data_IF_399972219274
#
_entry.id   IF_399972219274
#
_cell.length_a   1.000
_cell.length_b   1.000
_cell.length_c   1.000
_cell.angle_alpha   90.00
_cell.angle_beta   90.00
_cell.angle_gamma   90.00
#
_symmetry.space_group_name_H-M   'P 1'
#
loop_
_entity.id
_entity.type
_entity.pdbx_description
1 polymer ?
#
# COMPACT_ATOMS: atom_id res chain seq x y z
N UNK A 1 -18.19 15.44 7.18
CA UNK A 1 -17.87 15.79 8.41
C UNK A 1 -18.93 16.64 9.31
N UNK A 2 -19.53 16.10 10.61
CA UNK A 2 -20.60 16.39 11.06
C UNK A 2 -20.55 17.90 11.02
N UNK A 3 -19.82 18.96 10.66
CA UNK A 3 -19.35 20.32 11.11
C UNK A 3 -19.47 21.17 9.78
N UNK A 4 -19.69 20.47 8.77
CA UNK A 4 -19.45 21.10 7.42
C UNK A 4 -17.86 21.24 7.07
N UNK A 5 -16.74 20.66 8.12
CA UNK A 5 -15.38 20.83 7.65
C UNK A 5 -15.08 20.15 6.56
N UNK A 6 -14.18 20.64 5.74
CA UNK A 6 -14.34 19.28 4.17
C UNK A 6 -12.72 18.82 4.06
N UNK A 7 -11.90 19.22 5.34
CA UNK A 7 -10.71 18.80 5.64
C UNK A 7 -10.66 17.34 6.04
N UNK A 8 -10.02 16.73 5.93
CA UNK A 8 -9.74 15.19 6.72
C UNK A 8 -8.53 14.91 7.08
N UNK A 9 -8.81 14.06 8.11
CA UNK A 9 -7.61 13.49 9.03
C UNK A 9 -7.50 12.06 8.41
N UNK A 10 -6.23 11.76 7.74
CA UNK A 10 -5.94 10.20 7.22
C UNK A 10 -5.14 9.38 8.85
N UNK A 11 -5.66 8.09 9.23
CA UNK A 11 -4.69 7.78 10.31
C UNK A 11 -4.73 6.11 9.63
N UNK A 12 -3.40 5.66 9.81
CA UNK A 12 -2.71 4.48 9.84
C UNK A 12 -2.26 4.40 10.82
N UNK A 13 -2.79 2.98 11.72
CA UNK A 13 -2.40 2.21 12.62
C UNK A 13 -1.75 0.99 12.20
N UNK A 14 -0.54 0.89 13.05
CA UNK A 14 0.26 -0.04 12.53
C UNK A 14 0.76 -0.42 11.49
N UNK A 15 1.41 1.23 10.91
CA UNK A 15 1.91 1.16 9.79
C UNK A 15 3.34 0.03 8.94
N UNK A 16 3.75 -0.10 10.00
CA UNK A 16 4.70 -1.67 9.20
C UNK A 16 4.65 -2.82 10.38
N UNK A 17 4.94 -4.30 9.43
CA UNK A 17 5.24 -5.34 10.89
C UNK A 17 6.18 -5.15 11.89
N UNK A 18 4.89 -5.55 13.06
CA UNK A 18 5.29 -4.93 14.29
C UNK A 18 5.36 -3.70 14.68
N UNK A 19 4.15 -2.94 14.26
CA UNK A 19 4.91 -1.21 14.87
C UNK A 19 3.31 -1.41 15.64
N UNK A 20 2.21 -2.74 16.72
CA UNK A 20 1.18 -2.51 17.06
C UNK A 20 1.08 -1.23 17.88
N UNK A 21 1.88 -0.59 18.39
CA UNK A 21 1.28 0.81 19.09
C UNK A 21 1.62 2.13 18.47
N UNK A 22 1.85 2.06 17.10
CA UNK A 22 2.28 3.00 16.28
C UNK A 22 1.58 3.46 15.79
N UNK A 23 0.96 4.69 15.16
CA UNK A 23 -0.01 5.58 14.69
C UNK A 23 0.38 6.38 14.02
N UNK A 24 0.28 7.25 12.33
CA UNK A 24 0.60 8.07 11.53
C UNK A 24 -0.84 8.79 11.37
N UNK A 25 -0.38 10.17 11.16
CA UNK A 25 -0.91 11.06 11.25
C UNK A 25 -0.99 12.07 9.82
N UNK A 26 -1.78 11.72 8.89
CA UNK A 26 -1.57 12.65 7.33
C UNK A 26 -3.38 13.82 7.82
N UNK A 27 -3.30 15.10 7.96
CA UNK A 27 -3.96 16.38 8.18
C UNK A 27 -4.38 17.16 6.48
N UNK A 28 -4.96 16.57 6.09
CA UNK A 28 -5.31 17.07 4.62
C UNK A 28 -6.24 18.61 4.86
N UNK A 29 -5.77 20.01 4.53
CA UNK A 29 -5.96 20.63 4.83
C UNK A 29 -7.50 21.55 3.36
N UNK A 30 -8.03 21.49 3.63
CA UNK A 30 -9.06 21.79 2.71
C UNK A 30 -9.55 23.13 2.68
N UNK A 31 -10.25 24.06 1.34
CA UNK A 31 -11.12 25.50 1.93
C UNK A 31 -10.49 26.41 2.90
N UNK A 32 -9.24 26.44 2.81
CA UNK A 32 -8.26 27.24 3.98
C UNK A 32 -8.90 26.88 5.42
N UNK A 33 -9.16 26.00 5.50
CA UNK A 33 -9.28 25.50 7.05
C UNK A 33 -8.06 25.00 7.90
N UNK A 34 -7.92 25.60 9.30
CA UNK A 34 -6.67 25.44 9.60
C UNK A 34 -6.35 24.71 10.80
N UNK A 35 -5.02 24.11 10.34
CA UNK A 35 -4.46 23.09 10.90
C UNK A 35 -4.74 23.45 12.51
N UNK A 36 -5.32 21.79 13.33
CA UNK A 36 -5.01 22.34 14.69
C UNK A 36 -3.62 22.98 15.32
N UNK A 37 -3.73 23.09 16.49
CA UNK A 37 -2.59 24.10 16.68
C UNK A 37 -1.33 23.31 17.63
N UNK A 38 -1.89 21.79 18.26
CA UNK A 38 -1.96 20.65 18.90
C UNK A 38 -1.14 19.54 17.99
N UNK A 39 -1.13 19.80 16.48
CA UNK A 39 -1.23 18.99 15.30
C UNK A 39 -0.05 18.65 15.29
N UNK A 40 0.52 16.90 15.58
CA UNK A 40 1.94 16.60 15.43
C UNK A 40 1.95 15.65 14.38
N UNK A 41 1.41 15.55 13.45
CA UNK A 41 1.74 14.32 12.27
C UNK A 41 1.62 15.66 11.28
N UNK A 42 1.96 14.92 9.94
CA UNK A 42 2.16 15.44 8.36
C UNK A 42 1.09 16.01 8.08
N UNK A 43 0.98 17.06 7.33
CA UNK A 43 -0.06 18.50 6.85
C UNK A 43 0.54 17.85 5.27
N UNK A 44 -0.66 17.99 4.39
CA UNK A 44 -1.08 18.53 3.16
C UNK A 44 -1.43 19.73 3.12
N UNK A 45 -1.44 20.71 2.05
CA UNK A 45 -2.09 21.79 2.33
C UNK A 45 -3.39 21.99 1.44
N UNK A 46 -3.43 21.09 0.67
CA UNK A 46 -4.46 20.86 -0.70
C UNK A 46 -4.26 19.13 -0.78
N UNK A 47 -5.38 18.41 -1.57
CA UNK A 47 -5.37 17.59 -2.21
C UNK A 47 -3.73 17.11 -2.99
N UNK A 48 -3.24 16.10 -2.64
CA UNK A 48 -2.07 15.59 -3.34
C UNK A 48 -2.25 15.80 -4.82
N UNK A 49 -1.43 16.32 -5.55
CA UNK A 49 -1.30 16.30 -7.40
C UNK A 49 -0.32 15.91 -7.82
N UNK A 50 1.03 15.86 -6.61
CA UNK A 50 2.33 15.52 -7.58
C UNK A 50 2.60 14.42 -6.07
N UNK A 51 2.66 13.07 -6.97
CA UNK A 51 2.44 11.69 -5.66
C UNK A 51 4.01 11.11 -6.28
N UNK A 52 4.85 10.65 -5.25
CA UNK A 52 6.38 9.49 -5.34
C UNK A 52 5.72 8.35 -4.74
N UNK A 53 5.58 7.38 -5.48
CA UNK A 53 5.12 5.97 -5.29
C UNK A 53 6.57 4.99 -4.86
N UNK A 54 6.72 4.49 -3.32
CA UNK A 54 7.70 4.16 -3.07
C UNK A 54 7.36 2.43 -3.68
N UNK A 55 6.16 1.88 -4.01
CA UNK A 55 5.91 0.20 -4.54
C UNK A 55 4.73 0.79 -5.41
N UNK A 56 5.18 -0.18 -6.11
CA UNK A 56 3.67 -0.82 -6.91
C UNK A 56 2.44 -0.37 -6.99
N UNK A 57 2.40 -1.21 -5.97
CA UNK A 57 0.86 -1.53 -5.27
C UNK A 57 0.40 -0.02 -5.12
N UNK A 58 1.02 0.67 -4.30
CA UNK A 58 0.28 2.80 -4.82
C UNK A 58 0.26 2.98 -6.08
N UNK A 59 0.73 2.71 -7.20
CA UNK A 59 0.40 2.86 -8.72
C UNK A 59 -0.64 2.14 -8.78
N UNK A 60 -0.86 0.72 -8.51
CA UNK A 60 -1.89 0.24 -9.20
C UNK A 60 -3.24 0.74 -8.79
N UNK A 61 -2.95 1.15 -7.68
CA UNK A 61 -4.31 2.01 -6.57
C UNK A 61 -4.77 3.00 -7.44
N UNK A 62 -4.03 4.16 -8.07
CA UNK A 62 -4.09 5.45 -8.66
C UNK A 62 -4.81 4.87 -9.94
N UNK A 63 -4.11 3.80 -10.99
CA UNK A 63 -4.18 3.44 -11.92
C UNK A 63 -5.52 3.41 -11.80
N UNK A 64 -6.61 2.35 -11.24
CA UNK A 64 -8.10 1.98 -10.89
C UNK A 64 -8.75 3.37 -10.69
N UNK A 65 -8.44 4.05 -10.30
CA UNK A 65 -9.29 5.23 -10.24
C UNK A 65 -9.25 6.45 -11.58
N UNK A 66 -8.23 5.86 -12.55
CA UNK A 66 -8.01 6.64 -13.48
C UNK A 66 -6.46 7.65 -13.18
N UNK A 67 -5.81 7.65 -11.89
CA UNK A 67 -5.06 8.76 -11.32
C UNK A 67 -3.83 8.97 -11.57
N UNK A 68 -3.62 7.91 -12.27
CA UNK A 68 -1.42 7.95 -12.34
C UNK A 68 -1.06 8.95 -12.99
N UNK A 69 -2.01 10.10 -13.84
CA UNK A 69 -0.94 11.43 -14.38
C UNK A 69 -0.38 12.52 -12.86
N UNK A 70 -0.90 12.07 -11.46
CA UNK A 70 -0.25 12.31 -10.81
C UNK A 70 1.02 11.66 -10.26
N UNK A 71 1.35 10.83 -10.80
CA UNK A 71 2.76 9.77 -10.25
C UNK A 71 3.64 10.67 -11.29
N UNK A 72 4.65 11.39 -10.21
CA UNK A 72 5.79 12.24 -10.72
C UNK A 72 7.53 11.55 -9.96
N UNK A 73 7.02 10.20 -9.53
CA UNK A 73 8.43 9.60 -9.17
C UNK A 73 8.20 8.02 -8.54
N UNK A 74 8.71 7.49 -8.89
CA UNK A 74 8.77 5.87 -8.71
C UNK A 74 10.24 5.37 -8.11
N UNK A 75 9.84 3.94 -7.22
CA UNK A 75 11.22 3.54 -6.97
C UNK A 75 11.21 2.26 -8.17
N UNK A 76 12.34 2.28 -8.69
CA UNK A 76 13.09 1.45 -9.72
C UNK A 76 12.00 1.16 -10.56
N UNK A 77 12.01 2.45 -11.36
CA UNK A 77 10.64 2.29 -12.85
C UNK A 77 11.20 1.20 -13.60
N UNK A 78 12.29 0.23 -14.19
CA UNK A 78 12.11 -1.04 -14.88
C UNK A 78 11.46 -1.85 -14.21
N UNK A 79 11.15 -2.12 -12.86
CA UNK A 79 10.06 -2.93 -12.47
C UNK A 79 8.41 -2.38 -12.44
N UNK A 80 8.22 -1.35 -12.91
CA UNK A 80 6.63 -1.22 -13.19
C UNK A 80 6.51 -1.50 -13.92
N UNK A 81 5.22 -2.17 -14.31
CA UNK A 81 4.65 -2.88 -15.15
C UNK A 81 3.56 -2.24 -15.59
N UNK A 82 3.33 -0.92 -15.00
CA UNK A 82 1.89 -0.38 -15.47
C UNK A 82 2.15 0.53 -16.93
N UNK A 83 1.63 0.32 -17.88
CA UNK A 83 1.55 0.77 -19.33
C UNK A 83 1.44 2.64 -19.00
N UNK A 84 1.15 3.02 -18.40
CA UNK A 84 0.88 4.61 -18.12
C UNK A 84 2.30 5.24 -17.68
N UNK A 85 2.63 4.53 -16.74
CA UNK A 85 4.23 4.59 -15.93
C UNK A 85 5.22 4.18 -17.31
N UNK A 86 4.92 3.36 -17.73
CA UNK A 86 6.18 3.11 -19.29
C UNK A 86 6.14 4.23 -20.41
N UNK A 87 5.03 4.41 -20.56
CA UNK A 87 4.73 5.31 -21.81
C UNK A 87 5.30 6.97 -21.91
N UNK A 88 5.02 7.00 -20.07
CA UNK A 88 5.94 7.98 -19.62
C UNK A 88 7.02 8.59 -18.87
N UNK A 89 7.96 7.05 -19.04
CA UNK A 89 8.84 6.65 -18.22
C UNK A 89 10.26 8.32 -18.37
N UNK A 90 10.37 8.86 -19.34
CA UNK A 90 10.69 9.93 -19.40
C UNK A 90 10.68 11.62 -18.88
N UNK A 91 9.55 10.76 -18.37
CA UNK A 91 9.04 12.01 -17.83
C UNK A 91 8.48 11.79 -16.11
N UNK A 92 8.58 10.65 -15.23
CA UNK A 92 8.57 9.93 -14.51
C UNK A 92 10.14 10.00 -14.01
N UNK A 93 10.72 10.28 -12.93
CA UNK A 93 11.85 10.13 -12.30
C UNK A 93 12.14 8.75 -11.26
N UNK A 94 12.68 8.17 -11.35
CA UNK A 94 13.62 6.73 -10.94
C UNK A 94 14.26 6.98 -9.74
N UNK A 95 13.52 7.46 -8.84
CA UNK A 95 13.89 8.14 -7.50
C UNK A 95 14.73 6.85 -6.17
N UNK A 96 15.28 6.02 -7.33
CA UNK A 96 16.33 4.65 -6.43
C UNK A 96 15.22 3.94 -5.34
N UNK A 97 16.03 3.55 -4.51
CA UNK A 97 15.31 1.83 -3.75
C UNK A 97 15.82 2.63 -2.55
N UNK A 98 15.05 1.57 -1.33
CA UNK A 98 15.12 2.44 0.15
C UNK A 98 16.47 1.75 0.21
N UNK A 99 17.59 2.96 0.92
CA UNK A 99 18.85 2.93 1.22
C UNK A 99 19.41 3.50 0.07
N UNK A 100 19.34 3.65 -1.35
CA UNK A 100 20.04 4.50 -1.96
C UNK A 100 18.73 4.88 -2.45
N UNK A 101 18.43 6.60 -2.14
CA UNK A 101 17.49 7.44 -2.75
C UNK A 101 18.28 8.13 -3.45
N UNK A 102 18.13 9.31 -4.56
CA UNK A 102 18.39 10.08 -5.07
C UNK A 102 17.53 11.38 -4.54
N UNK A 103 18.21 11.96 -3.35
CA UNK A 103 16.79 12.99 -2.88
C UNK A 103 17.21 14.17 -4.06
N UNK A 104 18.38 14.53 -4.42
CA UNK A 104 18.40 15.52 -5.66
C UNK A 104 17.00 15.46 -6.70
N UNK A 105 17.12 14.60 -7.15
CA UNK A 105 15.77 13.94 -7.88
C UNK A 105 14.64 14.01 -7.63
N UNK A 106 14.64 13.48 -5.95
CA UNK A 106 13.23 13.73 -5.42
C UNK A 106 12.43 14.94 -5.05
N UNK A 107 13.79 15.79 -5.08
CA UNK A 107 13.56 17.38 -4.58
C UNK A 107 13.31 17.91 -5.72
N UNK A 108 13.99 17.50 -6.79
CA UNK A 108 13.31 18.31 -8.45
C UNK A 108 12.30 18.12 -8.82
N UNK A 109 11.81 16.82 -8.29
CA UNK A 109 10.07 16.39 -8.60
C UNK A 109 9.09 17.02 -8.11
N UNK A 110 9.53 18.13 -7.03
CA UNK A 110 8.29 18.98 -6.45
C UNK A 110 7.33 18.37 -5.63
N UNK A 111 7.07 16.38 -5.27
CA UNK A 111 6.21 16.24 -4.56
C UNK A 111 5.28 17.16 -3.29
N UNK A 112 3.91 16.98 -3.69
CA UNK A 112 3.19 16.80 -2.40
C UNK A 112 3.23 15.83 -1.29
N UNK A 113 3.74 14.75 -2.01
CA UNK A 113 3.65 13.46 -0.81
C UNK A 113 4.14 12.41 -1.22
N UNK A 114 4.82 11.71 -0.75
CA UNK A 114 5.46 10.39 -0.86
C UNK A 114 4.50 9.19 -0.07
N UNK A 115 4.47 8.44 -1.00
CA UNK A 115 3.99 7.02 -0.54
C UNK A 115 4.59 5.90 -0.13
N UNK A 116 4.93 5.76 1.30
CA UNK A 116 6.02 4.48 1.74
C UNK A 116 5.22 3.72 2.49
N UNK A 117 6.31 2.60 1.95
CA UNK A 117 6.01 1.08 3.10
C UNK A 117 7.45 1.02 4.25
N UNK A 118 6.32 0.15 4.76
CA UNK A 118 7.93 -0.40 5.94
C UNK A 118 7.62 -1.70 6.16
N UNK A 119 9.33 -2.30 5.60
CA UNK A 119 9.28 -3.75 6.19
C UNK A 119 10.17 -3.72 7.54
N UNK A 120 9.68 -4.79 8.39
CA UNK A 120 10.40 -4.70 9.59
C UNK A 120 10.71 -3.30 10.70
N UNK A 121 10.12 -2.58 10.04
CA UNK A 121 10.68 -1.26 10.59
C UNK A 121 10.14 0.05 9.58
N UNK A 122 10.01 1.54 10.36
CA UNK A 122 10.10 2.62 9.73
C UNK A 122 10.74 2.47 8.61
N UNK A 123 10.38 3.27 7.57
CA UNK A 123 11.21 3.36 6.08
C UNK A 123 12.35 4.55 6.59
N UNK A 124 13.18 4.18 5.79
CA UNK A 124 14.99 4.73 6.01
C UNK A 124 14.83 6.67 5.66
N UNK A 125 13.71 6.74 4.74
CA UNK A 125 13.21 8.16 4.20
C UNK A 125 12.94 8.62 5.41
N UNK A 126 11.86 8.38 6.23
CA UNK A 126 10.85 8.98 7.10
C UNK A 126 11.96 10.22 7.70
N UNK A 127 13.07 9.88 7.91
CA UNK A 127 14.17 11.33 8.55
C UNK A 127 14.90 11.82 7.74
N UNK A 128 14.96 11.72 6.87
CA UNK A 128 15.32 12.62 5.14
C UNK A 128 13.77 13.44 4.94
N UNK A 129 12.65 12.98 4.98
CA UNK A 129 11.65 13.55 4.17
C UNK A 129 11.11 14.56 5.29
N UNK A 130 11.37 14.50 6.66
CA UNK A 130 10.98 15.30 7.65
C UNK A 130 12.11 16.51 8.26
N UNK A 131 13.17 16.06 7.47
CA UNK A 131 14.18 17.03 7.50
C UNK A 131 14.34 18.25 6.24
N UNK A 132 13.47 17.81 5.33
CA UNK A 132 13.27 18.31 3.84
C UNK A 132 11.89 18.82 4.06
N UNK A 133 10.76 18.73 4.75
CA UNK A 133 9.56 19.12 5.07
C UNK A 133 8.93 18.39 3.83
N UNK A 134 8.28 17.38 3.20
CA UNK A 134 8.26 16.67 2.46
C UNK A 134 6.93 15.80 3.14
N UNK A 135 6.00 15.59 2.81
CA UNK A 135 5.33 14.73 3.39
C UNK A 135 4.89 13.80 2.99
N UNK A 136 4.43 12.91 3.81
CA UNK A 136 4.48 11.23 3.71
C UNK A 136 3.49 10.39 3.87
N UNK A 137 3.36 9.49 3.40
CA UNK A 137 1.97 8.02 4.48
C UNK A 137 2.66 7.09 4.24
N UNK A 138 2.58 5.98 5.39
CA UNK A 138 2.78 4.72 5.36
C UNK A 138 1.42 4.14 4.35
N UNK A 139 1.55 3.52 3.49
CA UNK A 139 0.46 2.44 2.91
C UNK A 139 0.95 1.08 3.36
N UNK A 140 -0.35 0.82 4.28
CA UNK A 140 0.45 -0.92 4.96
C UNK A 140 -0.65 -2.04 3.86
N UNK A 141 -1.03 -1.74 3.07
CA UNK A 141 -1.80 -2.67 1.92
C UNK A 141 -1.42 -4.29 2.23
N UNK A 142 -0.09 -4.24 2.46
CA UNK A 142 0.67 -5.71 2.57
C UNK A 142 0.35 -6.37 3.91
N UNK A 143 0.08 -5.78 5.10
CA UNK A 143 -0.52 -6.28 6.39
C UNK A 143 -2.26 -7.00 6.53
N UNK A 144 -2.58 -6.48 5.65
CA UNK A 144 -4.28 -6.93 5.24
C UNK A 144 -4.17 -7.93 5.34
N UNK A 145 -5.04 -9.39 6.26
CA UNK A 145 -5.34 -10.33 6.29
C UNK A 145 -6.67 -10.83 5.34
N UNK A 146 -6.91 -9.73 4.72
CA UNK A 146 -8.15 -10.19 3.72
C UNK A 146 -7.65 -8.91 2.21
N UNK A 147 -8.03 -9.98 1.01
CA UNK A 147 -8.10 -9.06 0.04
C UNK A 147 -8.90 -8.19 -0.52
N UNK A 148 -9.74 -8.06 0.43
CA UNK A 148 -10.88 -7.04 0.00
C UNK A 148 -10.29 -5.83 1.48
N UNK A 149 -9.97 -6.08 2.69
CA UNK A 149 -9.00 -4.77 3.37
C UNK A 149 -7.79 -4.38 2.29
N UNK A 150 -7.34 -5.60 1.84
CA UNK A 150 -6.24 -4.81 1.03
C UNK A 150 -6.80 -3.97 -0.28
N UNK A 151 -7.62 -4.18 -0.54
CA UNK A 151 -7.98 -3.59 -1.61
C UNK A 151 -9.08 -1.90 -1.11
N UNK A 152 -9.09 -2.10 -0.05
CA UNK A 152 -9.77 -1.10 0.83
C UNK A 152 -9.22 0.54 0.89
N UNK A 153 -7.74 0.21 0.69
CA UNK A 153 -6.43 0.77 0.86
C UNK A 153 -6.53 1.90 -0.37
N UNK A 154 -7.71 1.74 -1.83
CA UNK A 154 -7.65 2.30 -2.62
C UNK A 154 -8.93 3.34 -2.14
N UNK A 155 -9.46 3.76 -1.46
CA UNK A 155 -10.04 4.45 -0.58
C UNK A 155 -9.14 5.46 0.25
N UNK A 156 -8.46 5.06 0.76
CA UNK A 156 -7.94 6.37 1.80
C UNK A 156 -6.98 6.91 0.76
N UNK A 157 -6.60 6.40 -0.69
CA UNK A 157 -5.08 7.40 -1.40
C UNK A 157 -6.57 8.07 -2.39
N UNK A 158 -7.73 7.32 -2.66
CA UNK A 158 -8.54 8.36 -3.43
C UNK A 158 -9.23 9.68 -2.56
N UNK A 159 -9.22 9.89 -1.47
CA UNK A 159 -9.71 10.42 -0.02
C UNK A 159 -8.38 12.00 -0.08
N UNK A 160 -6.87 11.00 -0.23
CA UNK A 160 -6.24 12.11 -0.39
C UNK A 160 -5.85 12.74 -1.62
N UNK A 161 -6.37 12.13 -2.73
CA UNK A 161 -6.32 13.22 -3.69
C UNK A 161 -7.45 13.24 -4.35
N UNK A 162 -8.61 13.51 -3.27
CA UNK A 162 -9.68 14.42 -3.18
C UNK A 162 -10.56 13.79 -4.54
N UNK A 163 -10.99 12.27 -5.14
CA UNK A 163 -11.34 11.56 -5.47
C UNK A 163 -12.26 10.61 -4.79
N UNK A 164 -12.35 10.77 -3.40
CA UNK A 164 -13.30 10.33 -2.47
C UNK A 164 -14.54 9.09 -3.51
N UNK A 165 -15.43 9.85 -4.28
CA UNK A 165 -16.86 9.27 -4.94
C UNK A 165 -16.20 8.36 -6.01
N UNK A 166 -14.69 8.91 -6.55
CA UNK A 166 -14.30 7.97 -7.68
C UNK A 166 -14.05 6.51 -7.32
N UNK A 167 -13.44 6.64 -6.07
CA UNK A 167 -12.86 5.52 -5.61
C UNK A 167 -13.82 4.47 -5.12
N UNK A 168 -14.96 4.99 -4.16
CA UNK A 168 -16.10 4.37 -3.39
C UNK A 168 -17.15 3.86 -4.74
N UNK A 169 -16.97 4.42 -6.15
CA UNK A 169 -17.56 3.38 -7.37
C UNK A 169 -16.93 2.25 -7.79
N UNK A 170 -15.39 2.83 -7.50
CA UNK A 170 -14.48 1.81 -7.84
C UNK A 170 -14.49 0.43 -6.96
N UNK A 171 -14.18 1.17 -5.41
CA UNK A 171 -14.39 -0.39 -4.77
C UNK A 171 -15.75 -0.94 -4.36
N UNK A 172 -16.69 -0.48 -4.88
CA UNK A 172 -18.19 -0.83 -4.39
C UNK A 172 -18.31 -2.26 -5.16
N UNK A 173 -17.96 -2.15 -6.37
CA UNK A 173 -17.66 -3.40 -7.29
C UNK A 173 -17.12 -4.65 -7.16
N UNK A 174 -15.60 -4.07 -6.52
CA UNK A 174 -14.40 -5.10 -5.56
C UNK A 174 -15.10 -6.87 -5.13
N UNK A 175 -15.58 -5.81 -3.71
CA UNK A 175 -16.85 -6.81 -3.21
C UNK A 175 -17.55 -7.80 -3.66
N UNK A 176 -18.34 -7.87 -4.07
CA UNK A 176 -19.22 -7.70 -5.14
C UNK A 176 -19.02 -9.44 -5.80
N UNK A 177 -18.03 -8.87 -6.52
CA UNK A 177 -17.58 -10.27 -7.89
C UNK A 177 -16.80 -10.47 -7.17
N UNK A 178 -15.94 -10.34 -6.09
CA UNK A 178 -15.33 -11.14 -5.35
C UNK A 178 -15.82 -12.70 -4.47
N UNK A 179 -17.20 -11.80 -3.35
CA UNK A 179 -18.10 -12.47 -3.08
C UNK A 179 -18.93 -13.74 -3.68
N UNK A 180 -19.30 -13.16 -5.12
CA UNK A 180 -19.81 -14.07 -6.49
C UNK A 180 -18.79 -15.28 -6.41
N UNK A 181 -17.36 -14.93 -6.47
CA UNK A 181 -16.52 -16.00 -7.10
C UNK A 181 -16.34 -16.71 -5.96
N UNK A 182 -15.69 -15.91 -4.94
CA UNK A 182 -16.06 -17.42 -3.58
C UNK A 182 -17.01 -17.94 -3.52
N UNK A 183 -17.95 -17.58 -3.67
CA UNK A 183 -19.56 -18.36 -3.65
C UNK A 183 -19.19 -19.50 -4.66
N UNK A 184 -19.13 -19.08 -5.68
CA UNK A 184 -19.13 -20.18 -6.86
C UNK A 184 -18.19 -20.97 -6.68
N UNK A 185 -16.80 -21.11 -5.72
CA UNK A 185 -15.87 -21.68 -5.50
C UNK A 185 -16.12 -22.82 -4.82
N UNK A 186 -17.11 -22.23 -3.74
CA UNK A 186 -17.50 -23.30 -2.36
C UNK A 186 -18.54 -24.21 -2.91
N UNK A 187 -19.32 -23.71 -3.75
CA UNK A 187 -20.58 -24.69 -4.64
C UNK A 187 -20.27 -25.82 -5.23
N UNK A 188 -18.91 -25.51 -5.39
CA UNK A 188 -18.22 -26.43 -6.96
C UNK A 188 -17.00 -27.03 -7.08
N UNK A 189 -16.23 -26.76 -5.83
CA UNK A 189 -14.64 -26.78 -5.46
C UNK A 189 -15.15 -28.16 -4.85
N UNK A 190 -15.01 -29.34 -4.81
CA UNK A 190 -15.14 -30.52 -3.47
C UNK A 190 -13.66 -31.51 -2.75
N UNK A 191 -12.88 -31.02 -3.68
CA UNK A 191 -11.58 -31.17 -3.45
C UNK A 191 -10.58 -30.32 -3.47
N UNK A 192 -9.83 -29.70 -2.16
CA UNK A 192 -8.61 -28.76 -2.45
C UNK A 192 -7.53 -29.05 -2.56
N UNK A 193 -7.20 -28.37 -3.84
CA UNK A 193 -5.61 -28.60 -4.29
C UNK A 193 -4.70 -27.92 -3.48
N UNK A 194 -3.51 -28.94 -2.92
CA UNK A 194 -2.85 -28.25 -2.04
C UNK A 194 -1.63 -27.51 -2.40
N UNK A 195 -1.78 -26.59 -2.13
CA UNK A 195 -1.14 -24.28 -3.16
C UNK A 195 0.52 -23.76 -2.09
N UNK A 196 1.39 -24.25 -2.73
CA UNK A 196 2.75 -23.23 -2.42
C UNK A 196 2.89 -21.95 -3.12
N UNK A 197 3.52 -21.25 -2.24
CA UNK A 197 3.44 -19.85 -2.75
C UNK A 197 4.88 -19.84 -3.21
N UNK A 198 4.94 -18.56 -4.35
CA UNK A 198 6.62 -18.33 -4.24
C UNK A 198 8.11 -19.55 -4.79
N UNK A 199 9.30 -19.10 -5.01
CA UNK A 199 9.86 -20.55 -5.17
C UNK A 199 10.94 -19.90 -4.48
N UNK A 200 11.96 -20.71 -3.62
CA UNK A 200 13.38 -20.90 -3.25
C UNK A 200 14.31 -20.08 -3.97
N UNK A 201 14.86 -18.99 -3.22
CA UNK A 201 15.87 -18.06 -3.78
C UNK A 201 17.16 -18.68 -2.84
N UNK A 202 18.30 -18.76 -3.07
CA UNK A 202 19.30 -19.30 -2.87
C UNK A 202 18.73 -20.21 -1.47
N UNK A 203 19.24 -19.79 -0.60
CA UNK A 203 19.38 -21.14 0.59
C UNK A 203 18.16 -20.62 1.27
N UNK A 204 17.16 -19.69 1.13
CA UNK A 204 15.95 -19.00 1.58
C UNK A 204 14.83 -18.88 0.88
N UNK A 205 13.47 -19.39 1.60
CA UNK A 205 12.19 -19.58 1.05
C UNK A 205 11.40 -18.42 1.67
N UNK A 206 10.75 -17.27 1.29
CA UNK A 206 9.73 -16.78 1.67
C UNK A 206 8.32 -16.94 1.94
N UNK A 207 7.97 -17.46 2.38
CA UNK A 207 6.64 -17.77 2.22
C UNK A 207 5.35 -16.72 2.82
N UNK A 208 4.51 -16.56 2.29
CA UNK A 208 3.33 -15.77 2.99
C UNK A 208 2.67 -16.31 4.30
N UNK A 209 2.80 -15.55 5.51
CA UNK A 209 1.83 -15.84 6.56
C UNK A 209 0.30 -16.85 6.16
N UNK A 210 0.07 -17.52 7.28
CA UNK A 210 -1.01 -18.36 7.10
C UNK A 210 -2.07 -17.35 7.47
N UNK A 211 -1.87 -16.59 8.04
CA UNK A 211 -2.67 -15.28 8.13
C UNK A 211 -2.75 -13.97 7.23
N UNK A 212 -2.11 -14.26 6.08
CA UNK A 212 -2.45 -13.14 5.19
C UNK A 212 -2.84 -13.11 4.07
N UNK A 213 -3.21 -12.45 3.61
CA UNK A 213 -4.52 -11.64 2.54
C UNK A 213 -3.90 -13.02 1.61
N UNK A 214 -2.52 -12.95 0.90
CA UNK A 214 -2.40 -14.09 0.13
C UNK A 214 -2.78 -15.70 0.40
N UNK A 215 -2.62 -15.58 1.50
CA UNK A 215 -3.28 -17.15 1.97
C UNK A 215 -4.37 -17.21 1.94
N UNK A 216 -5.30 -16.28 2.51
CA UNK A 216 -6.91 -16.37 2.71
C UNK A 216 -7.01 -16.26 0.86
N UNK A 217 -6.70 -15.41 0.19
CA UNK A 217 -6.84 -15.97 -1.43
C UNK A 217 -6.77 -17.07 -1.78
N UNK A 218 -5.87 -17.57 -1.47
CA UNK A 218 -5.82 -19.09 -1.97
C UNK A 218 -7.35 -19.80 -0.71
N UNK A 219 -7.33 -19.98 -0.17
CA UNK A 219 -8.64 -20.36 0.41
C UNK A 219 -9.81 -20.24 -0.08
N UNK A 220 -10.27 -18.86 -0.40
CA UNK A 220 -11.20 -18.23 -0.77
C UNK A 220 -11.40 -18.77 -2.33
N UNK A 221 -10.16 -19.25 -3.09
CA UNK A 221 -9.61 -19.58 -4.07
C UNK A 221 -10.19 -21.50 -4.28
N UNK A 222 -10.16 -21.74 -3.12
CA UNK A 222 -10.76 -23.36 -3.33
C UNK A 222 -8.90 -24.18 -3.02
N UNK A 223 -8.25 -23.66 -2.74
CA UNK A 223 -6.76 -24.37 -2.56
C UNK A 223 -6.98 -24.32 -1.20
N UNK A 224 -5.95 -25.40 -0.97
CA UNK A 224 -5.28 -25.43 0.87
C UNK A 224 -3.71 -25.14 0.87
N UNK A 225 -3.82 -23.79 1.87
CA UNK A 225 -2.47 -23.39 1.42
C UNK A 225 -1.54 -24.10 2.55
N UNK A 226 -0.24 -24.56 1.93
CA UNK A 226 0.85 -24.97 2.60
C UNK A 226 2.03 -23.99 2.77
N UNK A 227 1.85 -23.75 4.24
CA UNK A 227 3.01 -23.30 4.76
C UNK A 227 4.20 -24.20 5.80
N UNK A 228 5.07 -24.33 5.22
CA UNK A 228 6.00 -25.23 6.28
C UNK A 228 6.52 -24.86 7.37
N UNK A 229 6.38 -23.42 8.13
CA UNK A 229 6.64 -23.09 8.69
C UNK A 229 5.96 -23.46 10.32
N UNK A 230 4.46 -23.85 9.82
CA UNK A 230 3.53 -24.22 10.25
C UNK A 230 3.34 -26.17 10.05
N UNK A 231 4.08 -26.74 9.53
CA UNK A 231 3.86 -27.91 9.98
C UNK A 231 5.07 -28.28 11.01
N UNK A 232 4.25 -29.54 11.96
CA UNK A 232 4.21 -29.51 13.54
C UNK A 232 5.96 -29.82 13.61
N UNK A 233 6.66 -30.18 13.03
CA UNK A 233 7.59 -30.82 13.43
C UNK A 233 9.00 -29.91 12.73
N UNK A 234 8.79 -28.81 11.76
CA UNK A 234 9.95 -27.58 11.58
C UNK A 234 9.74 -26.87 12.20
N UNK A 235 9.16 -26.50 13.09
CA UNK A 235 8.78 -25.03 13.62
C UNK A 235 9.97 -25.35 14.79
N UNK A 236 10.81 -26.22 15.06
CA UNK A 236 12.08 -25.69 15.75
C UNK A 236 12.90 -25.57 14.95
N UNK A 237 12.85 -26.14 14.34
CA UNK A 237 14.82 -25.85 13.16
C UNK A 237 15.01 -24.74 12.31
N UNK A 238 13.30 -24.12 11.97
CA UNK A 238 12.88 -22.84 11.58
C UNK A 238 13.34 -21.24 11.83
N UNK A 239 13.48 -21.57 13.28
CA UNK A 239 13.75 -19.96 13.83
C UNK A 239 15.36 -20.03 14.20
N UNK A 240 15.83 -20.14 13.30
CA UNK A 240 17.57 -20.33 12.94
C UNK A 240 17.80 -19.54 11.37
N UNK A 241 16.98 -18.91 10.99
CA UNK A 241 17.22 -18.30 9.96
C UNK A 241 16.79 -16.59 9.61
#
# INVERSE_FOLDING_TARGET
GADGKKSVLVTVTNPWQGADSITTYLFIARDGESVPEDFTGQVLGKDAERIICMSSTHIAMLDAIGETGRVVGVSGIDYISNPDIQARRDSVGDVGYEGNINYELLLSLDPDLVLLYGVNGASSMEGKLKELDIPFMYVGDYLEESPLGKAEWLLALSEIIGKRAEGEKVFAEIPVRYNVLRKKVADNVLDAPSVMLNTPYGDSWFMPSTESYVARMVKDAGGDYICLLYTSDAADDLTRV
#
